data_IF_568026606986
#
_entry.id   IF_568026606986
#
_cell.length_a   1.000
_cell.length_b   1.000
_cell.length_c   1.000
_cell.angle_alpha   90.00
_cell.angle_beta   90.00
_cell.angle_gamma   90.00
#
_symmetry.space_group_name_H-M   'P 1'
#
loop_
_entity.id
_entity.type
_entity.pdbx_description
1 polymer ?
#
# COMPACT_ATOMS: atom_id res chain seq x y z
N UNK A 1 -20.78 9.00 -6.42
CA UNK A 1 -20.40 10.54 -6.49
C UNK A 1 -19.45 10.95 -7.34
N UNK A 2 -20.03 12.17 -7.71
CA UNK A 2 -19.21 13.04 -8.78
C UNK A 2 -18.54 14.45 -7.97
N UNK A 3 -17.55 14.48 -7.87
CA UNK A 3 -16.75 15.63 -7.60
C UNK A 3 -16.67 16.91 -8.31
N UNK A 4 -17.64 17.56 -8.50
CA UNK A 4 -18.52 18.90 -8.83
C UNK A 4 -17.80 19.92 -7.98
N UNK A 5 -16.40 20.27 -7.48
CA UNK A 5 -15.68 20.75 -6.97
C UNK A 5 -14.63 21.86 -7.50
N UNK A 6 -13.61 21.10 -8.32
CA UNK A 6 -12.39 20.70 -9.08
C UNK A 6 -11.40 20.90 -8.62
N UNK A 7 -11.64 19.73 -7.04
CA UNK A 7 -10.73 19.61 -5.93
C UNK A 7 -10.01 18.41 -6.17
N UNK A 8 -9.04 18.31 -6.80
CA UNK A 8 -8.23 17.27 -7.16
C UNK A 8 -7.87 15.62 -5.60
N UNK A 9 -7.33 16.28 -4.62
CA UNK A 9 -6.95 15.95 -3.43
C UNK A 9 -8.28 16.31 -2.02
N UNK A 10 -9.76 15.29 -2.33
CA UNK A 10 -10.61 16.12 -1.94
C UNK A 10 -10.47 15.25 -0.09
N UNK A 11 -10.35 15.88 0.65
CA UNK A 11 -10.03 14.99 2.43
C UNK A 11 -11.81 14.57 2.69
N UNK A 12 -12.48 15.28 2.36
CA UNK A 12 -13.44 14.71 2.92
C UNK A 12 -14.15 13.76 1.97
N UNK A 13 -13.42 13.70 0.73
CA UNK A 13 -14.28 12.31 -0.41
C UNK A 13 -13.39 11.46 -0.95
N UNK A 14 -12.51 11.14 0.19
CA UNK A 14 -11.74 9.98 0.10
C UNK A 14 -10.22 10.40 -0.34
N UNK A 15 -9.78 11.72 -0.61
CA UNK A 15 -8.55 11.58 -0.78
C UNK A 15 -8.45 11.54 -2.46
N UNK A 16 -7.25 10.38 -2.55
CA UNK A 16 -7.16 10.21 -4.22
C UNK A 16 -7.94 9.20 -4.73
N UNK A 17 -8.58 9.35 -5.94
CA UNK A 17 -9.43 7.97 -6.88
C UNK A 17 -8.25 7.62 -6.84
N UNK A 18 -8.37 5.76 -6.75
CA UNK A 18 -7.11 5.05 -6.87
C UNK A 18 -7.83 4.60 -8.81
N UNK A 19 -6.72 4.20 -9.47
CA UNK A 19 -6.60 3.99 -10.62
C UNK A 19 -7.70 2.69 -10.77
N UNK A 20 -8.75 2.20 -11.90
CA UNK A 20 -9.01 0.86 -12.20
C UNK A 20 -8.45 -0.36 -11.91
N UNK A 21 -7.10 -0.34 -12.31
CA UNK A 21 -5.81 -1.30 -12.42
C UNK A 21 -5.53 -2.01 -10.93
N UNK A 22 -5.99 -0.73 -10.49
CA UNK A 22 -5.13 -0.78 -8.91
C UNK A 22 -6.12 -1.75 -8.02
N UNK A 23 -7.97 -1.18 -8.02
CA UNK A 23 -9.24 -1.49 -7.61
C UNK A 23 -8.74 -3.09 -8.40
N UNK A 24 -8.91 -3.38 -9.44
CA UNK A 24 -8.63 -4.91 -9.97
C UNK A 24 -7.61 -6.02 -9.29
N UNK A 25 -6.56 -5.35 -8.91
CA UNK A 25 -5.31 -5.84 -8.92
C UNK A 25 -5.79 -6.36 -6.93
N UNK A 26 -6.59 -5.33 -6.24
CA UNK A 26 -6.57 -5.61 -4.77
C UNK A 26 -7.80 -6.29 -4.75
N UNK A 27 -8.84 -6.32 -5.12
CA UNK A 27 -9.81 -6.97 -5.22
C UNK A 27 -9.65 -8.65 -5.87
N UNK A 28 -8.60 -8.33 -6.87
CA UNK A 28 -8.34 -10.12 -6.69
C UNK A 28 -7.55 -10.98 -5.76
N UNK A 29 -6.22 -9.85 -5.27
CA UNK A 29 -6.07 -10.52 -4.30
C UNK A 29 -6.58 -11.10 -2.44
N UNK A 30 -7.83 -9.85 -2.66
CA UNK A 30 -8.83 -10.33 -1.30
C UNK A 30 -9.77 -11.23 -1.81
N UNK A 31 -9.63 -12.27 -3.10
CA UNK A 31 -10.55 -13.27 -3.09
C UNK A 31 -10.14 -15.00 -2.76
N UNK A 32 -8.97 -14.91 -2.53
CA UNK A 32 -7.73 -16.10 -2.15
C UNK A 32 -6.91 -15.47 -1.19
N UNK A 33 -6.71 -17.02 0.10
CA UNK A 33 -5.35 -16.33 0.62
C UNK A 33 -4.17 -16.64 0.07
N UNK A 34 -3.88 -15.11 0.61
CA UNK A 34 -2.46 -14.64 -0.29
C UNK A 34 -1.34 -14.62 0.71
N UNK A 35 -0.34 -15.45 0.38
CA UNK A 35 1.29 -15.67 1.43
C UNK A 35 1.57 -13.82 1.85
N UNK A 36 0.99 -13.12 2.45
CA UNK A 36 1.17 -11.86 3.14
C UNK A 36 2.13 -12.36 4.02
N UNK A 37 2.21 -13.35 4.77
CA UNK A 37 3.18 -13.31 5.90
C UNK A 37 3.84 -15.08 5.30
N UNK A 38 4.09 -15.14 4.31
CA UNK A 38 4.79 -16.58 3.59
C UNK A 38 5.75 -16.36 2.87
N UNK A 39 7.34 -16.09 3.03
CA UNK A 39 7.98 -16.20 2.38
C UNK A 39 8.23 -17.46 1.61
N UNK A 40 8.34 -18.17 0.57
CA UNK A 40 8.11 -19.27 -0.15
C UNK A 40 9.80 -19.40 -0.82
N UNK A 41 10.46 -18.44 -0.56
CA UNK A 41 12.07 -19.16 -0.77
C UNK A 41 12.91 -19.19 0.69
N UNK A 42 12.36 -18.84 1.77
CA UNK A 42 13.19 -18.90 3.29
C UNK A 42 11.64 -19.11 3.85
N UNK A 43 11.84 -20.31 4.97
CA UNK A 43 10.98 -20.59 5.52
C UNK A 43 10.57 -20.80 7.29
N UNK A 44 10.71 -19.01 7.11
CA UNK A 44 10.30 -18.17 8.20
C UNK A 44 9.12 -17.48 7.80
N UNK A 45 9.15 -16.41 8.67
CA UNK A 45 7.72 -14.94 8.68
C UNK A 45 8.01 -14.39 8.11
N UNK A 46 7.48 -14.41 6.90
CA UNK A 46 7.39 -12.68 5.90
C UNK A 46 7.14 -11.64 6.71
N UNK A 47 7.64 -10.77 6.57
CA UNK A 47 6.93 -9.48 6.39
C UNK A 47 6.43 -8.77 5.83
N UNK A 48 5.05 -9.03 5.55
CA UNK A 48 4.03 -8.14 4.52
C UNK A 48 4.43 -6.66 3.61
N UNK A 49 5.32 -6.30 4.46
CA UNK A 49 5.61 -4.43 4.60
C UNK A 49 6.85 -4.91 3.49
N UNK A 50 7.60 -5.90 3.20
CA UNK A 50 9.41 -5.48 2.96
C UNK A 50 9.02 -5.64 0.99
N UNK A 51 8.43 -6.44 0.49
CA UNK A 51 8.15 -6.01 -1.03
C UNK A 51 7.78 -4.56 -1.18
N UNK A 52 6.93 -4.02 -0.04
CA UNK A 52 6.75 -2.57 -0.30
C UNK A 52 7.42 -1.41 0.06
N UNK A 53 8.45 -1.99 1.17
CA UNK A 53 9.68 -1.31 1.45
C UNK A 53 11.07 -1.14 0.80
N UNK A 54 11.65 -2.49 0.21
CA UNK A 54 12.20 -2.25 -1.09
C UNK A 54 11.70 -1.60 -2.07
N UNK A 55 10.07 -1.76 -2.55
CA UNK A 55 10.33 -0.88 -3.70
C UNK A 55 10.18 1.24 -3.35
N UNK A 56 10.03 1.41 -2.07
CA UNK A 56 9.99 2.74 -1.37
C UNK A 56 11.68 2.84 -1.58
N UNK A 57 12.49 2.07 -0.52
CA UNK A 57 14.02 2.35 -1.27
C UNK A 57 14.30 2.97 -2.17
N UNK A 58 14.00 1.76 -3.66
CA UNK A 58 14.75 1.84 -4.31
C UNK A 58 14.20 3.18 -5.43
N UNK A 59 12.61 3.95 -5.25
CA UNK A 59 12.43 5.06 -5.21
C UNK A 59 13.03 6.55 -4.91
N UNK A 60 13.05 6.03 -3.12
CA UNK A 60 13.47 7.24 -2.28
C UNK A 60 15.19 7.29 -2.23
N UNK A 61 15.71 6.20 -2.49
CA UNK A 61 17.40 6.26 -2.48
C UNK A 61 17.48 5.98 -0.85
N UNK A 62 16.56 6.08 0.11
CA UNK A 62 16.33 5.38 1.96
C UNK A 62 16.94 4.22 2.10
N UNK A 63 17.82 4.02 2.99
CA UNK A 63 18.59 3.25 3.38
C UNK A 63 17.24 1.78 3.84
N UNK A 64 16.21 2.48 4.95
CA UNK A 64 15.41 1.22 5.51
C UNK A 64 14.51 2.15 5.25
N UNK A 65 12.96 1.80 4.93
CA UNK A 65 11.47 2.16 5.12
C UNK A 65 10.90 1.51 5.97
N UNK A 66 9.49 2.35 6.69
CA UNK A 66 8.70 1.58 7.61
C UNK A 66 7.42 2.47 7.56
N UNK A 67 6.39 1.20 7.01
CA UNK A 67 5.01 1.71 6.92
C UNK A 67 4.62 1.31 8.03
N UNK A 68 3.63 2.39 7.89
CA UNK A 68 2.35 2.52 8.96
C UNK A 68 0.93 2.94 8.64
N UNK A 69 0.08 2.81 9.12
CA UNK A 69 -1.46 2.78 8.55
C UNK A 69 -1.44 4.49 8.38
N UNK A 70 -1.09 5.08 8.64
CA UNK A 70 -1.17 6.97 8.41
C UNK A 70 -0.29 7.45 9.24
N UNK A 71 -0.03 8.52 8.72
CA UNK A 71 0.78 9.91 9.09
C UNK A 71 0.94 10.56 10.52
N UNK A 72 -0.70 10.46 11.00
CA UNK A 72 -0.94 10.88 12.31
C UNK A 72 -0.22 10.62 13.27
N UNK A 73 0.44 9.12 13.34
CA UNK A 73 1.24 8.47 14.39
C UNK A 73 2.30 7.58 13.47
N UNK A 74 3.48 8.90 13.23
CA UNK A 74 4.88 8.05 13.02
C UNK A 74 5.58 7.78 13.88
N UNK A 75 5.39 6.64 14.09
CA UNK A 75 6.42 5.70 14.81
C UNK A 75 6.88 4.46 14.37
N UNK A 76 8.12 4.40 13.91
CA UNK A 76 8.46 2.88 14.08
C UNK A 76 9.39 2.93 15.09
#
# INVERSE_FOLDING_TARGET
MFNLTGTVLHTNLGRAIQAESAVEAVASAMRAPVTLEYDLDDAGRGHRDRAIADLLCQITGAEDVCIVNTTRRPFC
#
